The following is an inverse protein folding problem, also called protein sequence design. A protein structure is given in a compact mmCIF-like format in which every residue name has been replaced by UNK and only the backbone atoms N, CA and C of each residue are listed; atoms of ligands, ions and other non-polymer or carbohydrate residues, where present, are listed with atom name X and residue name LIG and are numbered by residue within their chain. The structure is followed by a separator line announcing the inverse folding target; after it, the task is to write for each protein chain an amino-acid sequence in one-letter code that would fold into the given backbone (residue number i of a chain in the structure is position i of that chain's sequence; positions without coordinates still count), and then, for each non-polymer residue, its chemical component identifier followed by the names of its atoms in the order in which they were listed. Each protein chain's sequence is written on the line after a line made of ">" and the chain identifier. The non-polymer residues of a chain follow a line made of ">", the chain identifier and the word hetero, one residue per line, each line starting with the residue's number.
data_IF_966643942187
#
_entry.id   IF_966643942187
#
_cell.length_a   1.000
_cell.length_b   1.000
_cell.length_c   1.000
_cell.angle_alpha   90.00
_cell.angle_beta   90.00
_cell.angle_gamma   90.00
#
_symmetry.space_group_name_H-M   'P 1'
#
loop_
_entity.id
_entity.type
_entity.pdbx_description
1 polymer ?
#
# COMPACT_ATOMS: atom_id res chain seq x y z
N UNK A 1 -18.44 1.63 -8.75
CA UNK A 1 -17.84 1.25 -6.90
C UNK A 1 -17.43 2.76 -6.28
N UNK A 2 -18.66 2.78 -5.09
CA UNK A 2 -18.56 4.28 -4.58
C UNK A 2 -19.04 3.74 -3.37
N UNK A 3 -18.46 4.65 -2.02
CA UNK A 3 -18.77 5.38 -0.77
C UNK A 3 -20.13 5.49 -1.16
N UNK A 4 -21.35 4.73 -0.87
CA UNK A 4 -22.69 5.68 -0.54
C UNK A 4 -22.92 6.23 0.76
N UNK A 5 -22.45 5.60 1.81
CA UNK A 5 -22.99 6.03 3.24
C UNK A 5 -21.25 5.71 3.67
N UNK A 6 -21.17 6.97 5.12
CA UNK A 6 -20.03 6.43 6.00
C UNK A 6 -20.72 7.25 7.30
N UNK A 7 -20.71 6.45 8.13
CA UNK A 7 -20.77 6.81 9.37
C UNK A 7 -19.90 6.90 10.76
N UNK A 8 -19.60 7.03 11.05
CA UNK A 8 -18.05 7.60 12.13
C UNK A 8 -18.60 7.86 13.34
N UNK A 9 -17.99 7.32 14.28
CA UNK A 9 -17.66 7.50 15.72
C UNK A 9 -16.69 7.49 16.38
N UNK A 10 -16.50 8.54 17.43
CA UNK A 10 -15.15 8.48 18.43
C UNK A 10 -13.97 8.98 17.77
N UNK A 11 -13.90 8.78 16.60
CA UNK A 11 -12.60 9.29 15.40
C UNK A 11 -11.65 10.56 15.60
N UNK A 12 -10.46 10.68 16.13
CA UNK A 12 -10.04 11.93 16.19
C UNK A 12 -11.15 12.89 16.93
N UNK A 13 -11.19 14.03 16.49
CA UNK A 13 -11.76 15.48 16.55
C UNK A 13 -13.37 15.26 15.98
N UNK A 14 -13.90 13.87 15.83
CA UNK A 14 -15.25 14.09 14.74
C UNK A 14 -16.55 13.99 15.59
N UNK A 15 -16.88 14.40 15.98
CA UNK A 15 -18.60 14.54 16.69
C UNK A 15 -18.70 12.85 15.60
N UNK A 16 -20.08 12.44 16.53
CA UNK A 16 -20.86 11.49 15.43
C UNK A 16 -21.56 11.64 14.11
N UNK A 17 -21.05 11.65 13.03
CA UNK A 17 -21.53 12.24 12.04
C UNK A 17 -21.96 11.08 11.02
N UNK A 18 -22.99 11.04 9.82
CA UNK A 18 -22.91 10.30 9.10
C UNK A 18 -23.10 11.09 7.55
N UNK A 19 -22.05 10.49 6.64
CA UNK A 19 -21.84 10.93 5.46
C UNK A 19 -22.69 10.28 4.51
N UNK A 20 -23.37 10.71 3.70
CA UNK A 20 -23.80 10.24 1.77
C UNK A 20 -22.78 10.86 0.77
N UNK A 21 -21.82 10.57 0.79
CA UNK A 21 -20.92 11.29 -0.35
C UNK A 21 -21.55 11.21 -1.80
N UNK A 22 -21.34 11.94 -2.82
CA UNK A 22 -21.20 11.67 -4.46
C UNK A 22 -20.62 10.40 -4.67
N UNK A 23 -21.16 10.10 -6.10
CA UNK A 23 -20.33 9.03 -6.19
C UNK A 23 -19.07 9.31 -6.87
N UNK A 24 -18.84 10.51 -7.70
CA UNK A 24 -18.00 10.86 -7.96
C UNK A 24 -17.01 12.09 -6.89
N UNK A 25 -16.76 13.53 -7.47
CA UNK A 25 -16.24 14.45 -6.38
C UNK A 25 -16.62 15.19 -5.17
N UNK A 26 -16.05 14.74 -4.39
CA UNK A 26 -16.70 15.19 -3.05
C UNK A 26 -15.50 16.07 -2.49
N UNK A 27 -15.87 17.35 -2.11
CA UNK A 27 -15.20 18.65 -1.80
C UNK A 27 -15.25 18.58 0.08
N UNK A 28 -14.59 18.41 0.86
CA UNK A 28 -14.04 18.72 2.06
C UNK A 28 -13.51 20.30 2.14
N UNK A 29 -14.11 21.16 2.96
CA UNK A 29 -13.62 22.19 2.65
C UNK A 29 -14.05 22.87 4.54
N UNK A 30 -13.57 23.67 4.85
CA UNK A 30 -13.74 24.56 6.09
C UNK A 30 -12.21 24.82 6.88
N UNK A 31 -12.80 25.34 8.05
CA UNK A 31 -11.09 26.01 8.91
C UNK A 31 -9.66 25.22 9.16
N UNK A 32 -8.71 25.28 9.49
CA UNK A 32 -7.61 24.38 9.89
C UNK A 32 -7.95 23.63 11.27
N UNK A 33 -7.68 22.31 10.94
CA UNK A 33 -8.31 21.42 12.21
C UNK A 33 -10.17 21.30 12.63
N UNK A 34 -10.67 21.69 11.64
CA UNK A 34 -12.09 21.27 11.66
C UNK A 34 -12.45 19.74 11.53
N UNK A 35 -11.19 19.21 11.22
CA UNK A 35 -11.83 17.24 11.39
C UNK A 35 -11.69 16.36 9.32
N UNK A 36 -11.30 17.61 9.03
CA UNK A 36 -11.25 17.17 7.24
C UNK A 36 -10.49 16.02 7.40
N UNK A 37 -8.69 15.92 7.10
CA UNK A 37 -8.04 14.88 7.33
C UNK A 37 -8.63 13.75 8.32
N UNK A 38 -9.73 13.81 9.19
CA UNK A 38 -10.35 12.80 10.07
C UNK A 38 -11.33 11.99 9.32
N UNK A 39 -11.86 13.05 8.54
CA UNK A 39 -13.00 12.71 7.56
C UNK A 39 -11.92 11.44 6.67
N UNK A 40 -11.25 11.96 6.23
CA UNK A 40 -10.38 10.60 5.27
C UNK A 40 -9.67 9.82 5.80
N UNK A 41 -8.69 10.07 7.14
CA UNK A 41 -8.92 8.85 7.92
C UNK A 41 -9.71 8.14 8.43
N UNK A 42 -11.01 7.99 8.79
CA UNK A 42 -11.99 7.31 8.71
C UNK A 42 -12.31 6.28 7.90
N UNK A 43 -12.37 7.46 6.71
CA UNK A 43 -12.61 5.99 5.42
C UNK A 43 -11.49 5.44 4.73
N UNK A 44 -10.12 5.56 5.24
CA UNK A 44 -8.94 4.82 5.50
C UNK A 44 -9.21 3.94 6.34
N UNK A 45 -9.34 3.82 7.07
CA UNK A 45 -9.70 3.19 8.44
C UNK A 45 -11.01 1.83 8.16
N UNK A 46 -11.83 2.53 7.22
CA UNK A 46 -13.03 1.79 6.76
C UNK A 46 -12.18 0.50 5.35
N UNK A 47 -11.10 1.47 4.77
CA UNK A 47 -10.68 0.37 3.96
C UNK A 47 -9.89 -0.62 4.29
N UNK A 48 -8.87 -0.10 5.10
CA UNK A 48 -7.41 -0.79 5.39
C UNK A 48 -7.64 -0.98 6.81
N UNK A 49 -8.28 -0.61 7.71
CA UNK A 49 -8.20 -1.20 9.24
C UNK A 49 -7.11 -0.24 9.95
N UNK A 50 -6.27 0.54 9.04
CA UNK A 50 -5.34 1.73 9.78
C UNK A 50 -5.45 3.59 9.42
N UNK A 51 -4.83 3.30 10.23
CA UNK A 51 -4.32 4.99 10.00
C UNK A 51 -3.31 4.97 9.01
N UNK A 52 -3.25 6.06 8.59
CA UNK A 52 -2.54 6.82 7.66
C UNK A 52 -1.86 7.92 8.30
N UNK A 53 -1.88 8.18 9.10
CA UNK A 53 -1.47 9.53 10.26
C UNK A 53 -0.63 8.78 11.20
N UNK A 54 -0.98 7.80 11.82
CA UNK A 54 -0.55 7.40 13.14
C UNK A 54 -0.12 5.47 12.91
N UNK A 55 0.87 4.91 13.06
CA UNK A 55 0.88 3.61 13.77
C UNK A 55 0.41 3.19 14.95
N UNK A 56 -0.08 4.08 16.27
CA UNK A 56 -0.56 3.84 17.34
C UNK A 56 -1.84 3.91 17.24
N UNK A 57 -2.22 2.78 17.58
CA UNK A 57 -3.95 3.03 17.75
C UNK A 57 -4.67 4.20 18.55
N UNK A 58 -3.84 4.55 19.84
CA UNK A 58 -4.60 5.37 21.21
C UNK A 58 -4.67 6.52 20.27
N UNK A 59 -3.85 7.59 19.57
CA UNK A 59 -4.56 8.72 19.13
C UNK A 59 -5.69 8.59 17.96
N UNK A 60 -6.34 7.63 17.42
CA UNK A 60 -7.16 7.90 16.54
C UNK A 60 -8.02 7.86 17.82
N UNK A 61 -8.34 7.32 18.51
CA UNK A 61 -9.77 7.37 18.72
C UNK A 61 -9.81 8.33 19.83
N UNK A 62 -10.68 9.46 19.92
CA UNK A 62 -11.22 10.45 20.44
C UNK A 62 -11.22 9.96 22.05
N UNK A 63 -10.50 11.43 22.53
CA UNK A 63 -9.85 11.38 23.57
C UNK A 63 -10.60 10.55 25.15
N UNK A 64 -11.50 11.23 25.15
CA UNK A 64 -12.96 10.94 25.63
C UNK A 64 -13.68 9.96 25.67
N UNK A 65 -13.64 9.07 24.38
CA UNK A 65 -14.09 8.15 23.94
C UNK A 65 -13.31 6.62 23.99
N UNK A 66 -14.06 5.31 24.95
CA UNK A 66 -13.32 4.41 25.23
C UNK A 66 -13.24 3.59 23.33
N UNK A 67 -13.96 3.82 22.51
CA UNK A 67 -13.37 2.99 21.41
C UNK A 67 -13.95 4.19 20.02
N UNK A 68 -13.24 3.90 19.41
CA UNK A 68 -13.55 4.12 17.75
C UNK A 68 -14.45 3.57 17.01
N UNK A 69 -15.26 3.51 15.84
CA UNK A 69 -15.92 3.01 15.04
C UNK A 69 -16.15 3.29 13.61
N UNK A 70 -16.02 3.04 12.52
CA UNK A 70 -16.55 3.31 11.43
C UNK A 70 -17.07 2.32 10.68
N UNK A 71 -18.39 2.77 10.08
CA UNK A 71 -19.07 1.84 9.29
C UNK A 71 -19.32 2.97 7.73
N UNK A 72 -19.62 2.04 6.69
CA UNK A 72 -20.20 2.46 5.35
C UNK A 72 -20.33 1.04 4.37
N UNK A 73 -21.15 1.70 3.76
CA UNK A 73 -21.71 0.95 2.54
C UNK A 73 -20.91 1.52 1.61
N UNK A 74 -21.08 0.33 0.39
CA UNK A 74 -20.00 0.10 -0.46
C UNK A 74 -20.75 0.40 -1.62
N UNK A 75 -21.05 0.60 -2.87
CA UNK A 75 -21.65 -0.14 -3.74
C UNK A 75 -20.96 -0.44 -4.81
N UNK A 76 -21.17 -1.92 -5.23
CA UNK A 76 -20.56 -2.74 -5.78
C UNK A 76 -20.35 -2.75 -7.44
N UNK A 77 -19.02 -2.66 -8.23
CA UNK A 77 -19.47 -2.76 -9.65
C UNK A 77 -20.15 -3.36 -10.47
N UNK A 78 -20.61 -5.07 -10.05
CA UNK A 78 -21.43 -5.76 -10.47
C UNK A 78 -23.00 -5.12 -10.05
N UNK A 79 -23.01 -4.40 -8.99
CA UNK A 79 -24.49 -4.39 -8.76
C UNK A 79 -24.47 -4.93 -7.12
N UNK A 80 -25.74 -4.00 -6.47
CA UNK A 80 -25.34 -4.51 -5.04
C UNK A 80 -24.76 -3.40 -4.29
N UNK A 81 -24.12 -4.02 -2.90
CA UNK A 81 -23.76 -2.96 -1.89
C UNK A 81 -23.29 -3.94 -0.91
N UNK A 82 -22.31 -3.56 -0.55
CA UNK A 82 -21.54 -4.21 0.52
C UNK A 82 -21.13 -3.43 2.03
N UNK A 83 -21.72 -3.78 3.01
CA UNK A 83 -21.28 -3.35 4.48
C UNK A 83 -20.01 -3.66 4.98
N UNK A 84 -19.52 -2.55 4.97
CA UNK A 84 -18.19 -2.84 6.02
C UNK A 84 -18.30 -1.86 7.02
N UNK A 85 -17.62 -2.75 8.56
CA UNK A 85 -17.47 -2.08 9.65
C UNK A 85 -15.86 -2.24 10.15
N UNK A 86 -15.34 -1.33 10.97
CA UNK A 86 -14.36 -1.41 11.60
C UNK A 86 -14.20 -0.80 13.06
N UNK A 87 -14.23 -1.20 14.13
CA UNK A 87 -14.08 -0.62 15.46
C UNK A 87 -12.83 -0.71 16.12
N UNK A 88 -12.36 -0.23 16.83
CA UNK A 88 -11.30 -0.23 17.80
C UNK A 88 -11.46 0.29 19.11
N UNK A 89 -11.27 -0.44 20.29
CA UNK A 89 -11.36 0.29 21.71
C UNK A 89 -9.49 0.27 22.41
N UNK A 90 -9.75 1.17 23.28
CA UNK A 90 -8.28 1.74 23.75
C UNK A 90 -7.73 0.25 24.65
N UNK A 91 -8.90 -0.56 24.52
CA UNK A 91 -7.95 -2.21 25.35
C UNK A 91 -7.41 -2.86 23.93
N UNK A 92 -7.07 -2.64 23.33
CA UNK A 92 -6.64 -3.01 22.07
C UNK A 92 -7.47 -4.27 21.55
N UNK A 93 -8.97 -4.02 21.64
CA UNK A 93 -9.81 -4.94 20.81
C UNK A 93 -9.81 -4.36 19.34
N UNK A 94 -9.77 -4.82 18.31
CA UNK A 94 -9.79 -4.73 16.83
C UNK A 94 -11.23 -5.76 16.22
N UNK A 95 -12.27 -5.32 15.67
CA UNK A 95 -13.10 -6.25 15.19
C UNK A 95 -13.51 -5.41 13.74
N UNK A 96 -13.40 -5.90 12.92
CA UNK A 96 -13.61 -6.06 11.31
C UNK A 96 -15.20 -6.51 11.06
N UNK A 97 -15.96 -6.64 10.22
CA UNK A 97 -17.13 -6.46 10.11
C UNK A 97 -17.62 -6.13 8.74
N UNK A 98 -17.96 -7.74 7.46
CA UNK A 98 -18.24 -7.41 6.52
C UNK A 98 -19.42 -7.81 6.61
N UNK A 99 -20.74 -7.38 5.78
CA UNK A 99 -22.09 -7.86 5.61
C UNK A 99 -22.15 -8.69 6.62
N UNK A 100 -22.32 -8.20 8.25
CA UNK A 100 -22.45 -8.37 9.13
C UNK A 100 -21.73 -9.61 10.28
N UNK A 101 -20.66 -10.15 9.28
CA UNK A 101 -20.32 -11.32 9.65
C UNK A 101 -19.20 -10.38 10.49
N UNK A 102 -17.71 -11.28 10.85
CA UNK A 102 -16.80 -10.80 11.45
C UNK A 102 -15.96 -11.65 10.36
N UNK A 103 -14.83 -10.51 9.89
CA UNK A 103 -13.50 -10.61 8.58
C UNK A 103 -12.23 -10.98 9.27
N UNK A 104 -11.71 -11.90 8.65
CA UNK A 104 -10.40 -12.70 9.29
C UNK A 104 -9.71 -11.74 9.04
N UNK A 105 -9.01 -11.06 7.97
CA UNK A 105 -8.19 -9.51 8.32
C UNK A 105 -8.80 -8.21 7.34
N UNK A 106 -8.07 -7.65 8.07
CA UNK A 106 -8.05 -6.48 6.78
C UNK A 106 -7.64 -6.53 5.31
N UNK A 107 -7.14 -7.42 5.08
CA UNK A 107 -6.81 -8.07 3.28
C UNK A 107 -8.10 -7.44 2.54
N UNK A 108 -9.72 -8.24 2.95
CA UNK A 108 -11.21 -8.86 3.12
C UNK A 108 -11.49 -7.66 3.11
N UNK A 109 -11.51 -6.40 3.55
CA UNK A 109 -11.66 -4.68 3.50
C UNK A 109 -10.83 -3.98 2.48
N UNK A 110 -10.03 -4.38 2.06
CA UNK A 110 -8.72 -3.68 1.01
C UNK A 110 -9.55 -3.86 -0.27
N UNK A 111 -9.66 -5.15 -0.42
CA UNK A 111 -10.13 -6.11 -1.60
C UNK A 111 -11.96 -5.62 -1.99
N UNK A 112 -12.57 -5.28 -1.16
CA UNK A 112 -13.52 -4.62 -1.02
C UNK A 112 -13.98 -3.16 -1.80
N UNK A 113 -12.87 -2.26 -0.88
CA UNK A 113 -12.87 -1.09 -0.93
C UNK A 113 -11.00 -0.47 -1.38
N UNK A 114 -10.90 -0.58 -2.50
CA UNK A 114 -9.44 -0.32 -2.80
C UNK A 114 -9.38 1.57 -2.58
N UNK A 115 -8.51 1.72 -2.43
CA UNK A 115 -8.46 2.79 -1.77
C UNK A 115 -6.88 3.20 -2.13
N UNK A 116 -6.75 4.42 -2.75
CA UNK A 116 -5.38 5.35 -2.95
C UNK A 116 -5.49 6.59 -2.11
N UNK A 117 -4.21 6.92 -1.53
CA UNK A 117 -4.48 8.06 -0.62
C UNK A 117 -3.07 9.17 -1.27
N UNK A 118 -3.64 10.38 -1.35
CA UNK A 118 -2.57 11.48 -1.71
C UNK A 118 -2.52 12.14 -0.66
N UNK A 119 -1.39 12.35 0.04
CA UNK A 119 -1.17 13.66 1.31
C UNK A 119 0.20 14.10 1.01
N UNK A 120 0.21 14.72 2.22
CA UNK A 120 2.00 15.53 2.06
C UNK A 120 2.79 14.49 3.03
N UNK A 121 2.94 13.44 2.97
CA UNK A 121 3.81 12.13 3.40
C UNK A 121 3.79 11.25 1.77
N UNK A 122 3.29 11.71 0.92
CA UNK A 122 3.06 10.99 -0.50
C UNK A 122 4.57 10.91 -0.40
N UNK A 123 5.26 11.92 -0.80
CA UNK A 123 6.52 11.94 -1.41
C UNK A 123 7.71 11.31 -1.06
N UNK A 124 7.66 10.63 0.25
CA UNK A 124 8.38 9.56 0.72
C UNK A 124 8.30 8.25 -0.36
N UNK A 125 7.70 8.16 -1.13
CA UNK A 125 7.02 7.26 -2.13
C UNK A 125 8.62 6.65 -3.12
N UNK A 126 9.70 8.19 -3.07
CA UNK A 126 10.60 8.65 -3.88
C UNK A 126 11.96 8.35 -3.18
N UNK A 127 11.50 9.86 -2.27
CA UNK A 127 12.85 10.17 -1.25
C UNK A 127 12.97 8.94 -0.29
N UNK A 128 12.17 8.09 0.55
CA UNK A 128 12.18 7.33 1.41
C UNK A 128 12.57 6.23 1.30
N UNK A 129 12.91 5.16 2.34
CA UNK A 129 13.12 4.00 2.40
C UNK A 129 12.93 2.92 1.37
N UNK A 130 13.29 2.04 0.39
CA UNK A 130 13.02 0.98 -0.09
C UNK A 130 11.98 0.34 0.39
N UNK A 131 11.27 -0.04 1.67
CA UNK A 131 10.12 -0.51 2.19
C UNK A 131 9.07 -0.02 1.80
N UNK A 132 8.86 1.74 1.58
CA UNK A 132 7.68 2.41 1.48
C UNK A 132 6.83 1.84 -0.25
N UNK A 133 8.43 1.81 -1.24
CA UNK A 133 8.11 1.56 -2.43
C UNK A 133 7.78 0.18 -2.67
N UNK A 134 8.25 -0.49 -1.83
CA UNK A 134 7.77 -1.89 -1.70
C UNK A 134 6.61 -2.33 -1.21
N UNK A 135 5.76 -1.61 -0.16
CA UNK A 135 4.75 -1.62 0.18
C UNK A 135 3.87 -0.83 -1.41
N UNK A 136 4.20 0.17 -1.81
CA UNK A 136 3.45 1.00 -3.33
C UNK A 136 3.20 -0.34 -3.97
N UNK A 137 4.19 -1.18 -4.18
CA UNK A 137 4.50 -2.02 -5.31
C UNK A 137 3.46 -3.47 -4.93
N UNK A 138 3.67 -3.98 -4.19
CA UNK A 138 2.75 -5.10 -3.32
C UNK A 138 1.19 -4.06 -2.90
N UNK A 139 0.21 -3.39 -2.49
CA UNK A 139 -0.34 -3.26 -2.96
C UNK A 139 -0.94 -3.04 -4.18
N UNK A 140 -0.41 -2.83 -5.25
CA UNK A 140 -0.76 -3.11 -7.19
C UNK A 140 -0.71 -4.67 -6.96
N UNK A 141 -0.48 -5.21 -7.16
CA UNK A 141 0.14 -6.52 -7.38
C UNK A 141 -1.20 -7.27 -6.22
N UNK A 142 -1.23 -7.01 -5.34
CA UNK A 142 -2.25 -7.55 -4.14
C UNK A 142 -3.93 -7.29 -5.32
N UNK A 143 -3.61 -5.88 -5.35
CA UNK A 143 -5.19 -5.43 -6.42
C UNK A 143 -5.66 -6.75 -7.72
N UNK A 144 -4.26 -6.65 -8.32
CA UNK A 144 -4.53 -7.46 -9.62
C UNK A 144 -4.01 -8.93 -10.25
N UNK A 145 -3.70 -9.89 -9.29
CA UNK A 145 -2.89 -11.14 -9.00
C UNK A 145 -3.67 -11.66 -7.55
N UNK A 146 -4.89 -12.02 -7.74
CA UNK A 146 -5.76 -13.18 -6.26
C UNK A 146 -4.61 -14.13 -5.83
N UNK A 147 -3.55 -14.91 -6.06
CA UNK A 147 -2.92 -15.11 -6.00
C UNK A 147 -1.44 -14.49 -4.91
N UNK A 148 -1.18 -13.52 -4.84
CA UNK A 148 -0.22 -12.41 -4.12
C UNK A 148 -0.25 -12.96 -2.59
N UNK A 149 -1.42 -12.61 -1.41
CA UNK A 149 -1.93 -12.34 -0.80
C UNK A 149 -1.21 -13.90 0.44
N UNK A 150 -1.69 -15.11 -0.54
CA UNK A 150 -1.55 -16.64 0.06
C UNK A 150 -0.09 -16.80 -0.17
N UNK A 151 0.54 -16.21 -1.36
CA UNK A 151 1.71 -16.69 -1.70
C UNK A 151 2.61 -15.63 -0.87
N UNK A 152 2.40 -14.07 -0.32
CA UNK A 152 3.40 -13.76 0.28
C UNK A 152 3.37 -13.94 1.46
N UNK A 153 2.16 -14.69 2.21
CA UNK A 153 2.26 -14.62 3.70
C UNK A 153 2.78 -15.95 3.75
N UNK A 154 2.90 -17.31 2.74
CA UNK A 154 4.31 -18.54 2.40
C UNK A 154 5.58 -17.70 2.16
N UNK A 155 5.60 -16.57 2.01
CA UNK A 155 7.24 -15.95 1.68
C UNK A 155 7.82 -15.53 3.10
N UNK A 156 6.70 -14.92 3.34
CA UNK A 156 6.89 -14.15 4.89
C UNK A 156 7.04 -14.89 6.08
N UNK A 157 6.75 -16.43 6.19
CA UNK A 157 6.71 -17.37 7.13
C UNK A 157 8.10 -18.14 6.77
N UNK A 158 8.59 -18.51 5.57
CA UNK A 158 9.62 -19.27 5.49
C UNK A 158 10.87 -17.73 5.66
N UNK A 159 10.66 -16.87 5.50
CA UNK A 159 11.53 -15.68 5.82
C UNK A 159 12.18 -15.75 7.11
N UNK A 160 10.57 -15.98 7.77
CA UNK A 160 11.08 -15.40 9.62
C UNK A 160 11.66 -16.72 9.93
N UNK A 161 11.18 -18.12 9.70
CA UNK A 161 11.51 -19.46 9.82
C UNK A 161 13.09 -18.87 9.68
N UNK A 162 13.89 -19.15 8.62
CA UNK A 162 15.15 -18.65 8.07
C UNK A 162 15.96 -17.79 8.87
N UNK A 163 15.29 -16.45 9.14
CA UNK A 163 16.17 -15.19 9.76
C UNK A 163 15.77 -15.68 11.39
N UNK A 164 14.83 -16.60 11.80
CA UNK A 164 14.96 -17.29 13.02
C UNK A 164 16.39 -18.32 13.56
N UNK A 165 16.49 -19.14 12.61
CA UNK A 165 17.85 -19.98 12.41
C UNK A 165 19.04 -19.57 12.04
N UNK A 166 19.27 -18.63 10.99
CA UNK A 166 20.43 -17.23 11.39
C UNK A 166 20.82 -16.84 12.22
N UNK A 167 20.02 -16.33 13.51
CA UNK A 167 20.44 -15.89 14.68
C UNK A 167 20.68 -16.50 15.75
N UNK A 168 20.24 -17.91 15.59
CA UNK A 168 20.14 -19.01 16.90
C UNK A 168 20.41 -20.21 16.83
N UNK A 169 20.87 -20.58 15.53
CA UNK A 169 21.31 -21.87 15.16
C UNK A 169 20.33 -23.21 15.03
N UNK A 170 19.03 -23.01 15.38
CA UNK A 170 17.83 -24.17 16.31
C UNK A 170 17.29 -24.89 15.66
N UNK A 171 18.07 -25.53 14.12
CA UNK A 171 17.09 -25.84 12.80
C UNK A 171 18.05 -26.87 12.56
N UNK A 172 17.40 -28.52 12.39
CA UNK A 172 17.59 -29.52 11.95
C UNK A 172 18.07 -28.97 9.90
N UNK A 173 18.87 -29.89 9.99
CA UNK A 173 19.15 -29.56 8.33
C UNK A 173 18.43 -30.48 7.21
N UNK A 174 17.26 -31.28 7.80
CA UNK A 174 16.05 -31.29 7.01
C UNK A 174 15.41 -29.83 6.80
N UNK A 175 15.06 -29.76 7.89
CA UNK A 175 14.47 -28.17 8.48
C UNK A 175 14.74 -27.12 7.45
N UNK A 176 16.23 -27.13 7.64
CA UNK A 176 16.48 -25.67 7.11
C UNK A 176 16.45 -25.60 5.59
N UNK A 177 16.68 -26.98 5.20
CA UNK A 177 16.69 -27.16 3.37
C UNK A 177 14.89 -27.30 2.95
N UNK A 178 13.74 -27.38 4.10
CA UNK A 178 12.63 -27.28 3.92
C UNK A 178 12.33 -25.88 3.68
N UNK A 179 12.63 -25.02 4.53
CA UNK A 179 12.38 -23.94 4.41
C UNK A 179 13.59 -23.03 3.58
N UNK A 180 14.69 -23.21 3.64
CA UNK A 180 15.27 -22.43 2.05
C UNK A 180 14.49 -23.03 0.59
N UNK A 181 14.17 -24.21 0.29
CA UNK A 181 13.10 -24.66 -0.87
C UNK A 181 11.53 -23.59 -0.97
N UNK A 182 11.08 -23.67 0.37
CA UNK A 182 9.83 -22.67 0.61
C UNK A 182 10.35 -21.17 -0.17
N UNK A 183 11.11 -20.75 0.45
CA UNK A 183 11.56 -19.06 0.64
C UNK A 183 11.74 -19.15 -0.98
N UNK A 184 12.77 -20.09 -1.61
CA UNK A 184 13.10 -19.85 -3.21
C UNK A 184 12.03 -19.73 -3.84
N UNK A 185 11.00 -20.71 -3.50
CA UNK A 185 9.45 -21.23 -4.96
C UNK A 185 8.64 -20.27 -4.79
N UNK A 186 8.69 -19.04 -3.24
CA UNK A 186 7.60 -18.30 -2.93
C UNK A 186 8.40 -17.11 -3.65
N UNK A 187 9.64 -16.50 -3.42
CA UNK A 187 10.28 -15.82 -3.81
C UNK A 187 10.32 -15.24 -5.41
N UNK A 188 9.80 -16.10 -6.14
CA UNK A 188 10.33 -16.23 -7.69
C UNK A 188 9.01 -16.46 -7.62
N UNK A 189 7.75 -16.82 -6.83
CA UNK A 189 6.51 -16.61 -7.48
C UNK A 189 6.25 -14.56 -7.35
N UNK A 190 6.67 -14.68 -5.70
CA UNK A 190 6.43 -13.35 -5.76
C UNK A 190 7.09 -12.25 -6.66
N UNK A 191 8.00 -12.58 -7.41
CA UNK A 191 8.94 -11.58 -8.56
C UNK A 191 8.15 -12.06 -9.76
N UNK A 192 7.72 -12.72 -10.19
CA UNK A 192 6.91 -13.43 -11.52
C UNK A 192 5.19 -12.67 -11.33
N UNK A 193 5.01 -12.16 -10.10
CA UNK A 193 3.92 -11.30 -10.11
C UNK A 193 4.20 -9.68 -9.99
N UNK A 194 5.37 -9.32 -9.33
CA UNK A 194 6.19 -8.00 -9.55
C UNK A 194 5.87 -7.46 -10.54
N UNK A 195 7.16 -8.18 -11.59
CA UNK A 195 7.04 -8.28 -12.99
C UNK A 195 6.62 -8.27 -14.09
N UNK A 196 5.37 -8.78 -14.18
CA UNK A 196 4.35 -8.75 -14.63
C UNK A 196 3.36 -7.77 -14.15
N UNK A 197 2.96 -6.88 -13.34
CA UNK A 197 2.52 -6.07 -12.35
C UNK A 197 3.23 -4.30 -12.55
N UNK A 198 4.25 -4.63 -12.73
CA UNK A 198 5.22 -3.34 -13.36
C UNK A 198 4.68 -3.39 -14.86
N UNK A 199 5.93 -4.43 -15.60
CA UNK A 199 5.05 -4.20 -17.19
C UNK A 199 3.89 -3.68 -17.27
N UNK A 200 2.78 -3.85 -16.15
CA UNK A 200 1.60 -3.58 -16.80
C UNK A 200 1.08 -2.07 -16.53
N UNK A 201 1.66 -1.53 -14.86
CA UNK A 201 1.85 -0.03 -14.54
C UNK A 201 2.33 0.91 -15.46
N UNK A 202 3.91 0.50 -16.15
CA UNK A 202 4.59 1.06 -16.96
C UNK A 202 4.05 1.93 -17.81
N UNK A 203 3.24 1.67 -18.81
CA UNK A 203 2.62 2.38 -20.00
C UNK A 203 1.53 3.61 -19.05
N UNK A 204 0.67 2.60 -18.10
CA UNK A 204 -0.45 3.80 -17.35
C UNK A 204 0.46 5.22 -17.05
N UNK A 205 1.29 4.68 -16.36
CA UNK A 205 2.24 5.57 -15.29
C UNK A 205 2.56 6.61 -16.51
N UNK A 206 3.22 6.29 -17.85
CA UNK A 206 4.39 7.41 -18.34
C UNK A 206 2.88 8.24 -19.02
N UNK A 207 1.55 7.34 -19.64
CA UNK A 207 0.80 8.59 -19.83
C UNK A 207 -0.01 9.39 -18.75
N UNK A 208 0.14 8.86 -17.63
CA UNK A 208 -0.50 9.83 -16.38
C UNK A 208 0.59 11.31 -16.35
N UNK A 209 1.61 10.39 -16.60
CA UNK A 209 2.61 11.31 -16.27
C UNK A 209 2.92 12.82 -17.02
N UNK A 210 2.58 12.03 -18.43
CA UNK A 210 2.33 13.45 -19.63
C UNK A 210 1.41 14.04 -19.40
N UNK A 211 0.12 13.85 -18.84
CA UNK A 211 -0.86 14.70 -18.46
C UNK A 211 -0.11 15.73 -17.40
N UNK A 212 0.30 15.19 -16.34
CA UNK A 212 1.11 16.06 -15.33
C UNK A 212 2.04 17.08 -15.42
N UNK A 213 3.11 16.59 -16.23
CA UNK A 213 4.40 16.93 -16.41
C UNK A 213 5.31 16.21 -17.47
N UNK A 214 5.87 17.03 -18.30
CA UNK A 214 6.93 16.11 -19.16
C UNK A 214 8.38 16.37 -18.48
N UNK A 215 8.71 14.71 -18.19
CA UNK A 215 10.07 14.84 -17.75
C UNK A 215 10.55 13.09 -18.29
N UNK A 216 11.46 14.16 -19.58
CA UNK A 216 12.22 13.01 -20.90
C UNK A 216 13.23 12.45 -20.32
N UNK A 217 13.40 11.16 -20.14
CA UNK A 217 14.16 10.57 -19.91
C UNK A 217 14.14 9.49 -18.56
N UNK A 218 12.93 10.53 -17.84
CA UNK A 218 12.48 9.47 -16.71
C UNK A 218 12.10 8.09 -16.82
N UNK A 219 12.50 7.17 -16.18
CA UNK A 219 12.60 5.54 -16.34
C UNK A 219 12.03 5.17 -14.98
N UNK A 220 11.26 4.10 -15.13
CA UNK A 220 10.83 3.55 -13.91
C UNK A 220 11.30 2.02 -14.17
N UNK A 221 11.84 1.20 -13.21
CA UNK A 221 12.47 0.06 -13.48
C UNK A 221 11.96 -0.91 -12.06
N UNK A 222 12.34 -2.20 -12.50
CA UNK A 222 11.64 -2.98 -10.95
C UNK A 222 13.24 -3.75 -10.60
N UNK A 223 13.90 -3.85 -9.49
CA UNK A 223 14.93 -4.96 -8.83
C UNK A 223 14.29 -6.05 -7.91
N UNK A 224 14.49 -7.05 -8.50
CA UNK A 224 14.07 -8.21 -7.70
C UNK A 224 14.64 -8.40 -5.78
N UNK A 225 15.44 -7.70 -5.74
CA UNK A 225 16.36 -8.14 -4.63
C UNK A 225 17.52 -9.04 -4.78
N UNK A 226 18.16 -9.63 -5.69
CA UNK A 226 19.08 -10.43 -6.14
C UNK A 226 19.52 -10.40 -8.18
N UNK A 227 20.45 -10.84 -7.90
CA UNK A 227 21.06 -10.64 -9.12
C UNK A 227 19.94 -11.36 -10.06
N UNK A 228 19.32 -10.88 -11.17
CA UNK A 228 18.73 -11.81 -12.42
C UNK A 228 18.96 -12.63 -13.07
N UNK A 229 20.71 -12.56 -12.84
CA UNK A 229 20.87 -14.47 -14.13
C UNK A 229 21.09 -15.23 -13.09
N UNK A 230 20.71 -15.01 -11.34
CA UNK A 230 21.07 -16.24 -10.90
C UNK A 230 19.76 -17.05 -9.80
N UNK A 231 20.03 -18.13 -9.61
CA UNK A 231 18.73 -18.57 -8.88
C UNK A 231 18.94 -17.99 -7.52
N UNK A 232 18.02 -17.52 -6.95
CA UNK A 232 17.64 -17.42 -5.41
C UNK A 232 18.54 -18.41 -4.65
N UNK A 233 18.06 -19.64 -4.98
CA UNK A 233 19.12 -20.89 -4.46
C UNK A 233 20.00 -20.83 -4.24
N UNK A 234 20.55 -20.49 -5.34
CA UNK A 234 22.52 -20.66 -5.38
C UNK A 234 22.83 -18.84 -4.44
N UNK A 235 21.96 -18.30 -4.99
CA UNK A 235 22.37 -16.94 -4.09
C UNK A 235 22.78 -16.87 -2.55
N UNK A 236 21.78 -17.45 -2.32
CA UNK A 236 21.34 -18.36 -0.69
C UNK A 236 22.19 -18.51 -0.42
N UNK A 237 22.81 -20.03 -1.07
CA UNK A 237 23.82 -20.81 -0.35
C UNK A 237 25.28 -19.98 -0.72
N UNK A 238 25.64 -19.27 -1.12
CA UNK A 238 26.80 -18.83 -1.68
C UNK A 238 26.67 -17.74 -0.29
N UNK A 239 25.66 -16.97 0.05
CA UNK A 239 26.13 -16.04 1.38
C UNK A 239 25.64 -16.60 2.69
N UNK A 240 25.53 -17.64 2.66
CA UNK A 240 25.03 -18.32 3.94
C UNK A 240 25.89 -17.83 5.19
N UNK A 241 27.09 -17.60 4.90
CA UNK A 241 28.00 -17.64 5.75
C UNK A 241 27.82 -16.50 6.18
N UNK A 242 27.53 -15.24 5.47
CA UNK A 242 27.54 -13.62 6.07
C UNK A 242 26.22 -13.57 5.94
N UNK A 243 24.96 -14.38 5.65
CA UNK A 243 23.97 -14.18 6.64
C UNK A 243 23.96 -14.52 7.95
N UNK A 244 24.78 -15.65 8.00
CA UNK A 244 24.45 -16.01 9.41
C UNK A 244 25.15 -15.17 10.40
N UNK A 245 26.45 -14.53 10.32
CA UNK A 245 27.05 -13.17 10.74
C UNK A 245 26.32 -11.94 11.05
N UNK A 246 25.28 -11.78 9.93
CA UNK A 246 24.31 -10.49 9.82
C UNK A 246 22.83 -10.96 10.73
N UNK A 247 22.89 -12.35 10.93
CA UNK A 247 21.89 -12.72 11.74
C UNK A 247 20.03 -12.64 10.78
N UNK A 248 20.12 -12.32 9.60
CA UNK A 248 19.27 -12.39 8.51
C UNK A 248 19.38 -12.61 7.18
N UNK A 249 18.67 -12.50 6.39
CA UNK A 249 18.48 -13.39 4.76
C UNK A 249 19.13 -12.03 4.20
N UNK A 250 19.88 -11.69 3.46
CA UNK A 250 20.56 -10.56 2.84
C UNK A 250 19.84 -10.28 0.57
N UNK A 251 19.31 -11.70 0.44
CA UNK A 251 19.05 -11.70 -0.71
C UNK A 251 17.15 -12.08 -0.79
N UNK A 252 16.62 -11.43 -1.57
CA UNK A 252 15.34 -12.06 -2.09
C UNK A 252 14.58 -10.74 -2.00
N UNK A 253 13.07 -11.33 -2.30
CA UNK A 253 12.08 -10.11 -2.06
C UNK A 253 11.71 -8.99 -1.63
N UNK A 254 12.57 -9.16 -0.07
CA UNK A 254 12.51 -8.51 0.56
C UNK A 254 14.01 -7.35 0.74
N UNK A 255 14.40 -7.41 0.06
CA UNK A 255 15.36 -6.45 -0.91
C UNK A 255 15.04 -5.77 -1.73
N UNK A 256 13.72 -6.06 -2.53
CA UNK A 256 13.61 -5.83 -4.13
C UNK A 256 13.53 -4.21 -4.05
N UNK A 257 13.41 -3.39 -5.33
CA UNK A 257 13.05 -2.20 -4.92
C UNK A 257 12.60 -1.63 -6.37
N UNK A 258 11.50 -0.29 -6.49
CA UNK A 258 11.31 0.15 -7.35
C UNK A 258 11.81 1.49 -7.65
N UNK A 259 12.94 1.25 -9.04
CA UNK A 259 13.97 2.86 -9.45
C UNK A 259 13.48 3.42 -10.47
N UNK A 260 13.26 4.66 -10.15
CA UNK A 260 13.12 6.14 -10.46
C UNK A 260 14.33 6.37 -10.96
N UNK A 261 15.09 7.04 -12.16
CA UNK A 261 15.75 7.14 -12.77
C UNK A 261 15.69 8.35 -13.79
N UNK A 262 16.29 9.47 -13.75
CA UNK A 262 16.43 10.15 -14.64
C UNK A 262 17.77 10.21 -15.20
N UNK A 263 17.86 9.46 -16.73
CA UNK A 263 19.28 8.88 -17.07
C UNK A 263 19.85 8.32 -15.99
N UNK A 264 20.90 8.37 -15.73
CA UNK A 264 21.70 7.31 -15.23
C UNK A 264 21.77 7.78 -13.47
N UNK A 265 20.77 8.71 -13.33
CA UNK A 265 20.94 9.71 -11.80
C UNK A 265 19.49 9.02 -11.13
N UNK A 266 19.50 9.03 -9.90
CA UNK A 266 18.25 8.76 -9.04
C UNK A 266 17.28 9.85 -9.74
N UNK A 267 16.19 9.78 -9.25
CA UNK A 267 15.37 10.62 -10.26
C UNK A 267 14.62 11.49 -8.47
N UNK A 268 15.11 11.09 -7.47
CA UNK A 268 14.95 11.99 -6.26
C UNK A 268 16.03 13.17 -6.64
N UNK A 269 17.12 12.79 -6.95
CA UNK A 269 18.45 13.72 -6.94
C UNK A 269 18.03 14.77 -7.48
N UNK A 270 17.58 14.46 -8.28
CA UNK A 270 17.63 15.67 -9.71
C UNK A 270 16.41 16.92 -9.77
N UNK A 271 15.25 15.78 -9.31
CA UNK A 271 13.87 16.35 -9.53
C UNK A 271 13.89 17.33 -8.87
N UNK A 272 13.01 18.42 -8.96
CA UNK A 272 12.95 19.59 -7.79
C UNK A 272 12.02 18.85 -6.59
N UNK A 273 11.42 19.64 -5.70
CA UNK A 273 10.36 18.84 -5.16
C UNK A 273 8.95 19.10 -5.41
N UNK A 274 8.59 19.88 -6.67
CA UNK A 274 7.18 19.97 -7.27
C UNK A 274 7.18 18.88 -8.47
N UNK A 275 8.58 18.61 -8.93
CA UNK A 275 8.26 17.65 -9.82
C UNK A 275 8.38 16.40 -9.31
N UNK A 276 9.34 15.74 -8.09
CA UNK A 276 8.75 14.63 -7.48
C UNK A 276 7.49 14.37 -6.91
N UNK A 277 6.81 16.07 -6.79
CA UNK A 277 5.42 15.48 -6.40
C UNK A 277 4.56 15.31 -7.13
N UNK A 278 4.73 15.32 -8.38
CA UNK A 278 4.00 15.17 -9.59
C UNK A 278 3.84 13.78 -10.14
N UNK A 279 5.63 13.50 -10.21
CA UNK A 279 5.70 12.02 -10.26
C UNK A 279 4.84 11.01 -9.53
N UNK A 280 5.39 11.30 -7.94
CA UNK A 280 4.20 10.59 -6.82
C UNK A 280 3.03 10.52 -6.92
N UNK A 281 2.26 11.80 -7.31
CA UNK A 281 0.74 11.79 -7.85
C UNK A 281 0.77 10.54 -9.26
N UNK A 282 0.90 11.20 -9.77
CA UNK A 282 1.59 10.27 -11.43
C UNK A 282 1.22 8.63 -11.05
N UNK A 283 2.46 8.42 -10.20
CA UNK A 283 2.29 7.03 -9.62
C UNK A 283 0.70 6.57 -8.90
N UNK A 284 0.61 7.18 -8.15
CA UNK A 284 -0.30 6.90 -7.06
C UNK A 284 -2.03 7.16 -8.12
N UNK A 285 -2.03 7.64 -8.91
CA UNK A 285 -2.88 7.84 -9.89
C UNK A 285 -3.31 6.61 -10.99
N UNK A 286 -2.01 6.25 -11.42
CA UNK A 286 -1.55 4.92 -12.58
C UNK A 286 -1.39 3.62 -12.26
N UNK A 287 -1.44 3.62 -10.21
CA UNK A 287 -1.56 2.33 -9.99
C UNK A 287 -3.40 2.27 -9.36
N UNK A 288 -4.27 3.19 -9.39
CA UNK A 288 -5.47 3.05 -9.06
C UNK A 288 -6.07 2.96 -10.51
N UNK A 289 -6.04 3.85 -11.26
CA UNK A 289 -6.33 3.11 -13.08
C UNK A 289 -5.77 1.65 -13.33
N UNK A 290 -5.01 1.56 -13.06
CA UNK A 290 -4.54 -0.07 -13.94
C UNK A 290 -5.62 -0.88 -12.42
N UNK A 291 -5.63 -0.99 -11.57
CA UNK A 291 -6.80 -1.44 -10.73
C UNK A 291 -7.83 -1.43 -11.00
N UNK A 292 -8.85 -0.43 -11.30
CA UNK A 292 -9.96 0.36 -12.13
C UNK A 292 -10.07 -0.45 -13.46
N UNK A 293 -9.39 -0.84 -14.22
CA UNK A 293 -9.68 -1.48 -15.54
C UNK A 293 -9.66 -3.17 -15.25
N UNK A 294 -8.04 -3.85 -14.37
CA UNK A 294 -8.13 -5.22 -14.22
C UNK A 294 -9.50 -5.97 -13.45
N UNK A 295 -9.90 -4.70 -12.83
CA UNK A 295 -11.31 -5.47 -11.79
C UNK A 295 -12.52 -5.01 -12.07
N UNK A 296 -12.17 -4.21 -13.62
CA UNK A 296 -14.20 -3.43 -13.65
C UNK A 296 -14.49 -2.71 -12.55
N UNK A 297 -13.76 -1.97 -11.60
CA UNK A 297 -14.70 -1.25 -10.99
C UNK A 297 -13.52 -0.23 -10.35
N UNK A 298 -14.17 0.77 -9.13
CA UNK A 298 -13.41 1.90 -9.25
C UNK A 298 -12.68 2.18 -8.23
N UNK A 299 -11.41 2.67 -8.08
CA UNK A 299 -10.20 2.80 -6.58
C UNK A 299 -11.08 4.55 -6.41
N UNK A 300 -11.26 4.11 -4.99
CA UNK A 300 -11.30 5.99 -4.47
C UNK A 300 -9.95 6.54 -4.17
N UNK A 301 -9.97 7.96 -4.40
CA UNK A 301 -8.88 8.75 -4.22
C UNK A 301 -9.23 9.35 -2.84
N UNK A 302 -8.11 9.40 -2.04
CA UNK A 302 -8.67 10.17 -0.71
C UNK A 302 -7.66 11.15 -0.94
N UNK A 303 -7.40 12.41 -1.41
CA UNK A 303 -6.33 13.48 -1.65
C UNK A 303 -7.30 14.72 0.21
N UNK A 304 -5.79 15.04 0.80
CA UNK A 304 -5.53 15.30 1.70
C UNK A 304 -4.46 16.62 1.32
N UNK A 305 -5.12 17.69 1.66
CA UNK A 305 -4.56 19.11 1.68
C UNK A 305 -3.97 19.02 -0.26
N UNK A 306 -4.91 19.13 -0.56
CA UNK A 306 -4.70 19.22 -2.26
C UNK A 306 -3.60 20.74 -2.62
N UNK A 307 -4.06 21.89 -2.16
CA UNK A 307 -3.40 23.01 -2.16
C UNK A 307 -2.05 23.34 -2.29
N UNK A 308 -1.45 22.59 -0.75
CA UNK A 308 0.05 22.21 -0.63
C UNK A 308 0.66 21.58 -1.92
N UNK A 309 -0.34 20.07 -2.69
CA UNK A 309 0.53 19.57 -3.26
C UNK A 309 0.68 19.92 -4.62
N UNK A 310 -0.59 20.69 -4.86
CA UNK A 310 -0.47 20.91 -6.98
C UNK A 310 -0.42 22.43 -7.01
N UNK A 311 0.21 23.14 -7.72
CA UNK A 311 0.28 24.52 -8.20
C UNK A 311 -1.67 24.68 -9.04
N UNK A 312 -2.07 25.91 -9.03
CA UNK A 312 -3.08 26.16 -10.06
C UNK A 312 -3.30 25.58 -11.10
N UNK A 313 -2.15 25.09 -12.21
CA UNK A 313 -2.08 24.75 -13.56
C UNK A 313 -2.23 23.08 -13.42
N UNK A 314 -1.54 22.58 -12.07
CA UNK A 314 -1.33 21.38 -12.00
C UNK A 314 -2.53 20.50 -11.49
N UNK A 315 -3.46 21.52 -10.48
CA UNK A 315 -4.70 21.21 -10.08
C UNK A 315 -5.78 20.80 -11.40
N UNK A 316 -5.77 21.76 -12.68
CA UNK A 316 -6.80 21.84 -13.43
C UNK A 316 -6.61 20.45 -14.30
N UNK A 317 -5.71 20.06 -14.54
CA UNK A 317 -5.56 19.00 -15.41
C UNK A 317 -5.65 17.63 -14.57
#
# INVERSE_FOLDING_TARGET
>A
MSLSRVSVTGVRNLHPVTLSPSPRINILYGANGSGKTSVLEAIHLLGIARSFRSSRLLPVIQYEQPSCTVFGQVDLAQGGHSNLGVSRDRQGEFQIRIDGQNARSAAQLAEILPLQLINPDSFRLLEGAPKIRRQFLDWGVFHVEPRFMVTWQRLQKALKQRNSWLRHGTLDAASQAAWDRELCSASDEIDEFRRAYIKALKPVFEQTLSELVELEGLTLSYYRGWDKEKELSTVLASSLHRDQQMGHTQAGPQRADLRLRLGAHNAADILSRGQQKLVVCALRIAQGHLVSQVRRGQCIYLVDDLPSELDDNHRRA
#
